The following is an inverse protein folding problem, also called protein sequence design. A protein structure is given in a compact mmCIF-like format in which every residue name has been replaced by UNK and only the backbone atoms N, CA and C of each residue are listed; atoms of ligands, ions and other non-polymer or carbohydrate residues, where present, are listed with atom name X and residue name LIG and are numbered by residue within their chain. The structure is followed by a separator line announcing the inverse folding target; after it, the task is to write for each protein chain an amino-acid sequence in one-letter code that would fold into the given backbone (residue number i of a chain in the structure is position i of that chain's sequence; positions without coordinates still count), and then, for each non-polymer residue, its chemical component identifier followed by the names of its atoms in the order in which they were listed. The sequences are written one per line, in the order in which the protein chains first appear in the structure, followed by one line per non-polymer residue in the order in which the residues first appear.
data_IF_314728289844
#
_entry.id   IF_314728289844
#
_cell.length_a   1.000
_cell.length_b   1.000
_cell.length_c   1.000
_cell.angle_alpha   90.00
_cell.angle_beta   90.00
_cell.angle_gamma   90.00
#
_symmetry.space_group_name_H-M   'P 1'
#
loop_
_entity.id
_entity.type
_entity.pdbx_description
1 polymer ?
#
# COMPACT_ATOMS: atom_id res chain seq x y z
N UNK A 1 23.10 8.32 18.79
CA UNK A 1 22.52 9.73 18.57
C UNK A 1 23.58 10.09 17.96
N UNK A 2 23.58 10.73 16.40
CA UNK A 2 24.30 11.38 16.09
C UNK A 2 23.68 12.74 15.64
N UNK A 3 23.71 13.98 16.11
CA UNK A 3 23.40 15.01 15.58
C UNK A 3 23.92 15.61 14.44
N UNK A 4 23.79 16.67 13.97
CA UNK A 4 24.06 17.12 12.75
C UNK A 4 23.72 18.75 13.30
N UNK A 5 25.15 19.39 13.11
CA UNK A 5 25.54 20.88 13.94
C UNK A 5 26.08 21.46 12.41
N UNK A 6 25.88 22.50 12.34
CA UNK A 6 26.54 23.68 11.47
C UNK A 6 27.20 24.60 12.28
N UNK A 7 28.47 24.54 12.01
CA UNK A 7 28.95 25.43 12.63
C UNK A 7 29.13 27.03 12.16
N UNK A 8 28.88 28.11 12.86
CA UNK A 8 29.06 29.02 12.39
C UNK A 8 30.30 29.49 12.17
N UNK A 9 30.72 30.11 10.28
CA UNK A 9 32.19 30.11 10.27
C UNK A 9 32.36 31.49 10.30
N UNK A 10 32.98 32.22 11.24
CA UNK A 10 33.94 33.14 11.25
C UNK A 10 33.45 34.57 12.35
N UNK A 11 32.35 34.77 12.74
CA UNK A 11 32.30 35.91 14.11
C UNK A 11 31.25 35.88 14.90
N UNK A 12 30.14 34.65 15.00
CA UNK A 12 29.07 33.69 15.96
C UNK A 12 30.13 32.68 16.51
N UNK A 13 30.14 32.67 17.92
CA UNK A 13 30.55 31.31 18.52
C UNK A 13 29.37 30.28 18.70
N UNK A 14 29.55 28.91 18.05
CA UNK A 14 28.61 27.88 18.37
C UNK A 14 28.47 27.93 16.81
N UNK A 15 27.25 26.75 17.23
CA UNK A 15 26.56 26.51 15.87
C UNK A 15 25.27 25.58 15.99
N UNK A 16 24.27 25.93 15.23
CA UNK A 16 23.28 25.26 14.69
C UNK A 16 22.81 24.10 14.60
N UNK A 17 22.22 23.46 15.35
CA UNK A 17 21.70 21.98 15.63
C UNK A 17 20.32 22.04 14.47
N UNK A 18 20.93 21.04 13.47
CA UNK A 18 19.81 20.79 12.64
C UNK A 18 18.90 19.64 12.48
N UNK A 19 19.20 18.30 13.17
CA UNK A 19 18.47 16.95 13.08
C UNK A 19 19.47 16.32 13.93
N UNK A 20 18.99 15.39 14.79
CA UNK A 20 19.52 14.04 15.45
C UNK A 20 19.14 12.85 14.22
N UNK A 21 20.13 11.84 13.97
CA UNK A 21 19.83 10.83 13.41
C UNK A 21 20.48 9.47 14.26
N UNK A 22 19.28 8.32 14.25
CA UNK A 22 19.72 7.23 14.66
C UNK A 22 21.06 6.72 13.80
N UNK A 23 22.32 5.88 14.27
CA UNK A 23 23.27 5.17 13.75
C UNK A 23 23.26 3.80 13.67
N UNK A 24 23.65 3.08 12.89
CA UNK A 24 23.95 1.91 13.15
C UNK A 24 24.16 1.57 14.47
N UNK A 25 23.68 0.63 15.46
CA UNK A 25 23.82 0.17 16.86
C UNK A 25 24.74 -1.07 16.49
N UNK A 26 25.96 -1.28 17.27
CA UNK A 26 27.19 -2.51 17.67
C UNK A 26 26.78 -2.73 19.22
N UNK A 27 26.08 -4.57 18.45
CA UNK A 27 25.88 -5.11 20.01
C UNK A 27 27.40 -6.31 20.11
N UNK A 28 27.66 -6.01 20.63
CA UNK A 28 29.31 -7.31 21.40
C UNK A 28 28.66 -8.57 21.93
N UNK A 29 28.31 -9.79 21.36
CA UNK A 29 27.82 -10.59 22.80
C UNK A 29 28.92 -12.03 22.58
N UNK A 30 29.50 -12.03 23.90
CA UNK A 30 30.26 -13.06 24.54
C UNK A 30 29.95 -14.15 24.31
N UNK A 31 30.19 -15.08 24.04
CA UNK A 31 29.99 -16.57 23.92
C UNK A 31 30.87 -17.33 24.96
N UNK A 32 30.13 -18.77 25.45
CA UNK A 32 31.36 -19.57 25.68
C UNK A 32 30.56 -21.03 25.35
N UNK A 33 31.29 -21.79 24.55
CA UNK A 33 31.04 -23.33 24.62
C UNK A 33 32.27 -24.27 25.45
N UNK A 34 31.47 -25.50 25.31
CA UNK A 34 31.91 -26.49 26.05
C UNK A 34 32.11 -27.92 25.20
N UNK A 35 32.69 -28.99 25.58
CA UNK A 35 32.90 -30.21 24.78
C UNK A 35 32.76 -30.00 23.06
N UNK A 36 33.31 -30.70 22.20
CA UNK A 36 33.25 -30.74 20.77
C UNK A 36 33.53 -29.26 20.18
N UNK A 37 34.69 -28.86 20.49
CA UNK A 37 34.61 -27.35 20.01
C UNK A 37 34.52 -27.09 18.82
N UNK A 38 35.39 -28.26 17.91
CA UNK A 38 35.81 -28.38 16.51
C UNK A 38 34.45 -28.08 16.13
N UNK A 39 33.26 -29.27 16.37
CA UNK A 39 32.22 -29.12 15.35
C UNK A 39 31.27 -28.00 15.69
N UNK A 40 31.27 -27.27 16.62
CA UNK A 40 30.64 -26.25 17.16
C UNK A 40 30.63 -24.85 16.68
N UNK A 41 32.35 -24.75 16.46
CA UNK A 41 32.82 -23.92 15.84
C UNK A 41 31.96 -23.63 13.76
N UNK A 42 32.38 -25.21 13.81
CA UNK A 42 31.93 -25.27 12.11
C UNK A 42 30.10 -24.86 12.27
N UNK A 43 29.66 -25.30 13.17
CA UNK A 43 28.15 -24.92 12.99
C UNK A 43 27.71 -23.64 13.59
N UNK A 44 28.48 -23.18 13.67
CA UNK A 44 28.05 -21.29 14.42
C UNK A 44 29.06 -20.53 13.38
N UNK A 45 29.97 -20.89 12.43
CA UNK A 45 30.39 -20.83 11.17
C UNK A 45 28.95 -20.55 10.14
N UNK A 46 28.51 -21.81 9.99
CA UNK A 46 27.12 -21.73 8.91
C UNK A 46 26.23 -21.21 9.36
N UNK A 47 25.96 -20.70 10.66
CA UNK A 47 24.60 -20.16 10.96
C UNK A 47 25.27 -18.08 10.96
N UNK A 48 26.24 -18.06 11.03
CA UNK A 48 26.85 -16.99 11.07
C UNK A 48 27.51 -16.14 9.46
N UNK A 49 27.29 -17.31 8.65
CA UNK A 49 27.26 -16.63 6.84
C UNK A 49 26.40 -16.84 6.47
N UNK A 50 25.40 -15.34 7.20
CA UNK A 50 24.34 -14.18 5.98
C UNK A 50 25.23 -13.59 5.28
N UNK A 51 24.06 -12.92 4.00
CA UNK A 51 24.13 -12.02 3.30
C UNK A 51 23.30 -11.17 3.55
N UNK A 52 22.78 -10.91 4.16
CA UNK A 52 22.02 -10.03 4.66
C UNK A 52 21.05 -10.06 6.45
N UNK A 53 20.66 -9.13 6.91
CA UNK A 53 20.36 -8.72 7.79
C UNK A 53 19.45 -9.60 8.35
N UNK A 54 19.49 -10.51 9.41
CA UNK A 54 18.34 -11.26 10.05
C UNK A 54 17.47 -10.81 11.72
N UNK A 55 16.51 -11.58 11.79
CA UNK A 55 16.27 -11.24 13.19
C UNK A 55 17.27 -12.37 14.42
N UNK A 56 17.60 -11.13 14.88
CA UNK A 56 17.99 -11.36 16.70
C UNK A 56 16.93 -11.11 17.34
N UNK A 57 16.91 -11.83 18.40
CA UNK A 57 15.84 -11.94 19.45
C UNK A 57 17.14 -12.53 20.68
N UNK A 58 17.11 -11.94 21.67
CA UNK A 58 17.99 -12.20 23.12
C UNK A 58 16.87 -12.61 23.96
N UNK A 59 17.39 -13.67 24.61
CA UNK A 59 16.52 -14.44 25.92
C UNK A 59 16.04 -13.90 26.46
N UNK A 60 16.79 -12.95 27.11
CA UNK A 60 16.26 -11.85 28.09
C UNK A 60 15.05 -10.82 27.51
N UNK A 61 14.80 -10.66 26.52
CA UNK A 61 14.08 -9.42 26.00
C UNK A 61 13.16 -10.52 24.61
N UNK A 62 12.49 -11.51 24.71
CA UNK A 62 11.75 -12.42 24.00
C UNK A 62 10.43 -11.51 23.28
N UNK A 63 10.23 -10.28 23.28
CA UNK A 63 9.38 -9.32 23.19
C UNK A 63 9.41 -8.82 21.81
N UNK A 64 11.11 -8.72 21.60
CA UNK A 64 11.48 -7.79 20.73
C UNK A 64 12.32 -8.42 19.39
N UNK A 65 12.90 -7.71 18.54
CA UNK A 65 13.90 -8.31 17.59
C UNK A 65 14.97 -7.33 17.24
N UNK A 66 16.07 -7.96 16.56
CA UNK A 66 16.81 -6.36 15.96
C UNK A 66 17.22 -6.95 14.42
N UNK A 67 16.94 -6.01 13.50
CA UNK A 67 17.40 -6.90 12.50
C UNK A 67 18.92 -6.58 12.70
N UNK A 68 20.13 -7.80 12.11
CA UNK A 68 21.63 -7.83 13.08
C UNK A 68 21.74 -8.18 11.96
N UNK A 69 23.45 -7.95 11.21
CA UNK A 69 24.34 -8.76 10.21
C UNK A 69 25.20 -9.04 11.47
N UNK A 70 26.35 -10.69 11.64
CA UNK A 70 27.41 -10.84 12.05
C UNK A 70 28.11 -9.51 11.04
N UNK A 71 29.29 -9.41 12.16
CA UNK A 71 30.65 -8.64 12.02
C UNK A 71 31.69 -9.00 12.90
N UNK A 72 32.83 -8.93 12.09
CA UNK A 72 34.05 -9.48 12.77
C UNK A 72 34.49 -10.81 12.04
N UNK A 73 35.52 -11.54 12.42
CA UNK A 73 36.39 -12.93 12.49
C UNK A 73 36.04 -13.45 13.60
N UNK A 74 35.63 -14.79 13.69
CA UNK A 74 35.68 -15.49 14.84
C UNK A 74 37.32 -16.23 14.49
N UNK A 75 37.51 -15.70 16.03
CA UNK A 75 39.08 -16.72 16.11
C UNK A 75 39.23 -18.27 16.23
N UNK A 76 39.62 -19.09 15.01
CA UNK A 76 39.30 -20.43 15.40
C UNK A 76 40.50 -20.95 16.68
N UNK A 77 41.64 -20.24 16.50
CA UNK A 77 42.72 -20.65 17.75
C UNK A 77 41.65 -20.69 19.13
N UNK A 78 41.35 -19.53 19.46
CA UNK A 78 40.97 -18.99 20.79
C UNK A 78 39.92 -19.97 20.90
N UNK A 79 38.90 -20.00 20.23
CA UNK A 79 37.20 -20.64 20.29
C UNK A 79 37.69 -22.27 20.51
N UNK A 80 38.96 -22.61 19.39
CA UNK A 80 38.84 -24.00 19.86
C UNK A 80 39.70 -24.63 21.07
N UNK A 81 40.34 -23.47 22.09
CA UNK A 81 41.54 -23.66 22.88
C UNK A 81 40.65 -23.48 23.80
N UNK A 82 39.79 -22.52 23.71
CA UNK A 82 39.07 -21.95 25.36
C UNK A 82 38.06 -21.76 25.50
N UNK A 83 37.14 -22.24 24.06
CA UNK A 83 35.82 -22.17 24.06
C UNK A 83 35.12 -21.28 23.94
N UNK A 84 35.60 -19.95 24.17
CA UNK A 84 35.20 -18.90 24.07
C UNK A 84 35.25 -17.64 22.86
N UNK A 85 34.55 -16.99 22.70
CA UNK A 85 34.66 -15.64 21.81
C UNK A 85 33.44 -14.76 21.87
N UNK A 86 33.61 -13.76 20.72
CA UNK A 86 32.55 -12.89 20.70
C UNK A 86 32.27 -12.88 19.84
N UNK A 87 30.98 -12.39 19.47
CA UNK A 87 30.55 -12.24 18.21
C UNK A 87 29.58 -10.72 17.90
N UNK A 88 30.26 -9.96 17.00
CA UNK A 88 29.96 -8.50 16.95
C UNK A 88 28.30 -8.46 16.12
N UNK A 89 27.50 -8.14 16.50
CA UNK A 89 26.29 -7.84 15.35
C UNK A 89 26.19 -6.25 15.29
N UNK A 90 26.00 -5.97 14.32
CA UNK A 90 25.83 -4.84 13.56
C UNK A 90 24.47 -5.18 13.19
N UNK A 91 23.49 -3.75 13.94
CA UNK A 91 22.11 -3.38 13.31
C UNK A 91 21.87 -2.02 12.78
N UNK A 92 21.77 -1.87 11.34
CA UNK A 92 22.64 -0.88 10.23
C UNK A 92 21.03 0.06 10.30
N UNK A 93 19.77 -0.12 10.80
CA UNK A 93 18.71 0.49 11.33
C UNK A 93 18.40 1.74 13.28
N UNK A 94 19.99 0.60 13.67
CA UNK A 94 19.63 1.20 15.51
C UNK A 94 18.74 0.84 16.02
N UNK A 95 17.46 0.31 15.73
CA UNK A 95 16.00 -0.19 16.45
C UNK A 95 16.29 -1.31 16.88
N UNK A 96 15.07 -1.62 17.33
CA UNK A 96 14.62 -2.44 18.19
C UNK A 96 12.97 -2.79 17.96
N UNK A 97 12.27 -3.72 17.32
CA UNK A 97 10.86 -3.96 16.27
C UNK A 97 10.47 -4.87 17.35
N UNK A 98 9.05 -4.16 17.91
CA UNK A 98 8.13 -5.74 18.45
C UNK A 98 7.76 -6.66 18.09
N UNK A 99 8.01 -7.96 18.38
CA UNK A 99 8.03 -9.56 17.69
C UNK A 99 6.41 -9.54 17.27
N UNK A 100 5.20 -8.56 18.08
CA UNK A 100 4.10 -9.18 17.93
C UNK A 100 3.59 -7.13 17.09
N UNK A 101 2.67 -7.42 16.48
CA UNK A 101 2.14 -5.98 16.03
C UNK A 101 0.79 -6.24 16.81
N UNK A 102 0.94 -4.66 17.16
CA UNK A 102 -0.45 -4.32 18.11
C UNK A 102 -1.61 -3.91 16.77
N UNK A 103 -2.65 -4.25 17.38
CA UNK A 103 -3.78 -4.56 16.23
C UNK A 103 -4.95 -3.61 17.69
N UNK A 104 -5.08 -2.94 16.83
CA UNK A 104 -6.07 -1.39 17.39
C UNK A 104 -8.03 -1.99 16.64
N UNK A 105 -8.77 -2.11 17.58
CA UNK A 105 -10.23 -1.99 16.73
C UNK A 105 -10.73 -0.80 16.88
N UNK A 106 -11.58 -0.36 15.80
CA UNK A 106 -11.97 1.17 15.83
C UNK A 106 -13.57 0.74 16.36
N UNK A 107 -13.96 1.26 17.13
CA UNK A 107 -15.62 1.34 17.76
C UNK A 107 -16.15 3.01 17.35
N UNK A 108 -17.26 2.41 16.97
CA UNK A 108 -18.37 3.74 16.51
C UNK A 108 -18.73 4.58 17.52
N UNK A 109 -17.75 5.47 17.83
CA UNK A 109 -18.33 6.90 17.92
C UNK A 109 -19.17 8.01 17.71
N UNK A 110 -20.24 8.53 17.94
CA UNK A 110 -21.43 9.67 17.61
C UNK A 110 -21.22 9.19 15.74
N UNK A 111 -21.42 8.50 15.46
CA UNK A 111 -21.91 7.68 14.09
C UNK A 111 -20.52 7.99 12.90
N UNK A 112 -19.15 7.97 13.87
CA UNK A 112 -17.97 8.00 13.11
C UNK A 112 -16.89 6.82 13.44
N UNK A 113 -16.59 5.89 13.02
CA UNK A 113 -15.52 4.64 13.39
C UNK A 113 -14.54 5.59 14.07
N UNK A 114 -13.84 5.39 15.47
CA UNK A 114 -13.13 5.55 15.91
C UNK A 114 -12.03 4.69 16.09
N UNK A 115 -10.77 4.98 16.39
CA UNK A 115 -9.76 3.79 17.05
C UNK A 115 -8.49 4.80 17.70
N UNK A 116 -8.45 4.82 18.80
CA UNK A 116 -7.45 5.38 19.54
C UNK A 116 -5.29 4.35 19.41
N UNK A 117 -5.00 4.79 18.34
CA UNK A 117 -3.91 4.18 18.25
C UNK A 117 -2.63 4.68 18.67
N UNK A 118 -2.03 4.07 19.59
CA UNK A 118 -0.98 4.32 20.75
C UNK A 118 0.24 3.74 19.90
N UNK A 119 1.58 4.83 19.71
CA UNK A 119 2.87 4.35 19.33
C UNK A 119 3.56 4.43 20.84
N UNK A 120 4.45 3.14 21.60
CA UNK A 120 5.13 2.83 22.70
C UNK A 120 6.42 3.17 22.16
N UNK A 121 6.60 3.22 20.69
CA UNK A 121 8.04 3.14 20.03
C UNK A 121 8.89 4.31 20.62
N UNK A 122 9.76 5.13 19.97
CA UNK A 122 10.84 5.87 20.01
C UNK A 122 10.67 6.31 17.84
N UNK A 123 10.21 5.65 17.55
CA UNK A 123 10.17 6.23 15.61
C UNK A 123 8.78 6.18 15.35
N UNK A 124 8.60 6.91 14.37
CA UNK A 124 7.04 6.72 13.46
C UNK A 124 7.03 5.31 12.95
N UNK A 125 5.98 4.57 13.58
CA UNK A 125 5.40 3.31 12.34
C UNK A 125 4.44 3.89 11.51
N UNK A 126 4.61 2.88 10.34
CA UNK A 126 3.39 3.01 9.44
C UNK A 126 2.74 2.64 10.10
N UNK A 127 0.84 2.60 10.01
CA UNK A 127 -0.18 1.99 10.13
C UNK A 127 -0.67 1.22 9.07
N UNK A 128 -0.54 -0.11 9.25
CA UNK A 128 -1.76 -0.91 8.02
C UNK A 128 -3.13 -0.91 8.51
N UNK A 129 -3.95 -0.76 7.52
CA UNK A 129 -5.75 -0.31 7.81
C UNK A 129 -6.40 -2.15 7.19
N UNK A 130 -7.12 -2.23 7.80
CA UNK A 130 -7.61 -3.38 7.41
C UNK A 130 -9.59 -3.06 7.53
N UNK A 131 -9.78 -3.33 6.26
CA UNK A 131 -11.15 -2.60 6.63
C UNK A 131 -12.43 -3.58 6.09
N UNK A 132 -13.47 -3.71 6.32
CA UNK A 132 -14.25 -5.15 5.95
C UNK A 132 -15.45 -4.11 5.72
N UNK A 133 -16.06 -3.97 4.60
CA UNK A 133 -17.34 -3.47 3.91
C UNK A 133 -18.57 -4.36 3.87
N UNK A 134 -19.54 -4.51 4.88
CA UNK A 134 -20.49 -5.10 4.80
C UNK A 134 -21.88 -4.56 4.14
N UNK A 135 -21.86 -4.14 3.19
CA UNK A 135 -22.34 -3.34 2.03
C UNK A 135 -21.88 -2.65 1.12
N UNK A 136 -22.31 -1.91 0.04
CA UNK A 136 -21.73 -1.10 -1.12
C UNK A 136 -21.41 0.25 -0.10
N UNK A 137 -20.23 1.07 -0.88
CA UNK A 137 -19.40 1.86 -0.11
C UNK A 137 -18.99 2.64 -1.51
N UNK A 138 -19.71 3.50 -1.82
CA UNK A 138 -18.66 4.46 -2.15
C UNK A 138 -17.04 4.75 -2.14
N UNK A 139 -16.90 5.26 -0.73
CA UNK A 139 -16.42 6.29 -0.32
C UNK A 139 -15.63 6.20 1.04
N UNK A 140 -14.52 5.96 1.62
CA UNK A 140 -13.60 5.25 2.73
C UNK A 140 -12.99 6.78 2.84
N UNK A 141 -13.27 7.41 3.86
CA UNK A 141 -12.44 8.20 4.36
C UNK A 141 -11.70 8.15 5.78
N UNK A 142 -10.19 8.42 5.95
CA UNK A 142 -9.44 7.98 6.72
C UNK A 142 -9.07 9.37 7.24
N UNK A 143 -9.19 10.06 8.80
CA UNK A 143 -8.30 11.23 8.95
C UNK A 143 -7.37 10.82 10.63
N UNK A 144 -5.85 11.23 10.28
CA UNK A 144 -5.60 11.14 11.72
C UNK A 144 -5.17 12.61 11.67
N UNK A 145 -4.05 12.56 12.91
CA UNK A 145 -3.28 13.61 13.10
C UNK A 145 -2.21 14.33 12.03
N UNK A 146 -1.68 13.11 11.36
CA UNK A 146 -0.71 13.15 10.58
C UNK A 146 -1.39 13.34 8.84
N UNK A 147 -2.55 13.15 8.35
CA UNK A 147 -3.02 13.08 6.97
C UNK A 147 -4.27 12.97 7.10
N UNK A 148 -5.20 12.62 6.00
CA UNK A 148 -6.29 12.26 5.75
C UNK A 148 -5.90 11.27 4.40
N UNK A 149 -6.62 10.22 4.38
CA UNK A 149 -6.14 9.19 3.20
C UNK A 149 -7.71 8.53 2.88
N UNK A 150 -8.42 9.34 1.43
CA UNK A 150 -8.97 9.12 0.67
C UNK A 150 -9.45 7.61 -0.86
N UNK A 151 -10.57 6.92 -0.30
CA UNK A 151 -10.48 6.01 -1.29
C UNK A 151 -11.94 6.11 -2.10
N UNK A 152 -12.11 6.03 -3.82
CA UNK A 152 -13.55 6.24 -3.68
C UNK A 152 -13.70 7.68 -4.10
N UNK A 153 -15.27 7.70 -4.37
CA UNK A 153 -15.67 9.07 -4.57
C UNK A 153 -16.69 9.56 -3.55
N UNK A 154 -16.36 10.69 -3.52
CA UNK A 154 -17.20 11.24 -1.62
C UNK A 154 -18.85 11.82 -2.34
N UNK A 155 -18.65 12.06 -3.63
CA UNK A 155 -20.26 12.24 -4.41
C UNK A 155 -20.87 11.22 -5.08
N UNK A 156 -20.49 9.94 -4.30
CA UNK A 156 -21.13 8.92 -4.38
C UNK A 156 -22.33 8.48 -3.92
N UNK A 157 -23.09 8.40 -3.64
CA UNK A 157 -24.39 7.75 -2.98
C UNK A 157 -23.67 6.72 -2.39
N UNK A 158 -23.94 6.32 -1.16
CA UNK A 158 -24.06 4.74 -0.40
C UNK A 158 -25.45 3.78 -1.05
N UNK A 159 -24.66 2.57 -1.60
CA UNK A 159 -25.75 1.87 -1.80
C UNK A 159 -26.26 2.38 -3.48
N UNK A 160 -25.62 3.25 -4.28
CA UNK A 160 -26.26 3.60 -5.64
C UNK A 160 -24.85 3.14 -6.08
N UNK A 161 -24.66 1.79 -7.24
CA UNK A 161 -23.92 1.64 -8.48
C UNK A 161 -23.87 2.82 -8.98
N UNK A 162 -23.32 3.52 -9.47
CA UNK A 162 -22.77 4.98 -9.89
C UNK A 162 -22.90 3.81 -11.65
N UNK A 163 -23.92 3.88 -11.98
CA UNK A 163 -23.30 3.21 -13.53
C UNK A 163 -22.48 4.14 -14.39
N UNK A 164 -20.78 3.99 -15.09
CA UNK A 164 -20.11 4.73 -15.16
C UNK A 164 -21.24 5.24 -16.41
N UNK A 165 -22.11 4.60 -17.24
CA UNK A 165 -22.47 5.17 -18.38
C UNK A 165 -24.29 4.59 -18.26
N UNK A 166 -25.07 5.35 -18.73
CA UNK A 166 -26.31 5.43 -18.79
C UNK A 166 -26.46 5.16 -20.45
N UNK A 167 -27.57 3.50 -19.94
CA UNK A 167 -27.56 3.54 -21.58
C UNK A 167 -28.81 4.37 -22.21
N UNK A 168 -28.83 5.25 -22.81
CA UNK A 168 -29.71 6.01 -22.89
C UNK A 168 -30.79 5.09 -23.98
N UNK A 169 -30.67 4.84 -25.05
CA UNK A 169 -30.81 4.05 -26.31
C UNK A 169 -30.12 2.81 -26.92
N UNK A 170 -31.10 1.74 -26.70
CA UNK A 170 -30.43 0.93 -27.83
C UNK A 170 -31.24 0.48 -28.93
N UNK A 171 -30.49 0.64 -29.73
CA UNK A 171 -31.47 0.14 -31.20
C UNK A 171 -30.83 -1.05 -31.87
N UNK A 172 -31.08 -2.12 -30.73
CA UNK A 172 -30.91 -3.80 -31.28
C UNK A 172 -32.44 -4.23 -31.69
N UNK A 173 -33.27 -3.79 -31.04
CA UNK A 173 -34.77 -4.05 -31.34
C UNK A 173 -35.63 -3.34 -32.12
N UNK A 174 -36.67 -3.75 -33.10
CA UNK A 174 -37.28 -2.67 -33.67
C UNK A 174 -38.57 -2.14 -32.78
N UNK A 175 -39.17 -2.85 -31.70
CA UNK A 175 -39.77 -1.81 -30.50
C UNK A 175 -38.80 -0.56 -30.12
N UNK A 176 -37.78 -0.99 -30.03
CA UNK A 176 -37.07 0.60 -29.31
C UNK A 176 -37.25 1.74 -30.81
N UNK A 177 -36.71 0.75 -31.55
CA UNK A 177 -36.24 2.24 -32.48
C UNK A 177 -37.56 2.38 -32.65
N UNK A 178 -39.25 1.97 -32.82
CA UNK A 178 -40.18 1.91 -33.60
C UNK A 178 -40.99 2.95 -32.12
N UNK A 179 -40.25 3.15 -30.78
CA UNK A 179 -40.87 4.37 -29.76
C UNK A 179 -40.06 5.15 -30.38
N UNK A 180 -39.02 5.75 -31.53
CA UNK A 180 -38.63 6.98 -31.67
C UNK A 180 -39.60 7.73 -32.49
N UNK A 181 -39.78 8.49 -31.94
CA UNK A 181 -41.43 9.63 -33.46
C UNK A 181 -40.22 10.36 -34.60
N UNK A 182 -40.37 9.48 -35.83
CA UNK A 182 -39.61 10.18 -37.18
C UNK A 182 -40.34 11.77 -36.54
N UNK A 183 -39.04 12.47 -37.05
CA UNK A 183 -38.92 13.76 -37.44
C UNK A 183 -38.57 14.28 -36.10
N UNK A 184 -38.62 14.09 -34.89
CA UNK A 184 -38.24 14.66 -33.62
C UNK A 184 -36.74 13.99 -33.31
N UNK A 185 -36.13 14.71 -33.60
CA UNK A 185 -34.99 15.21 -33.10
C UNK A 185 -34.20 16.28 -33.00
N UNK A 186 -33.10 16.49 -32.78
CA UNK A 186 -31.59 17.89 -32.95
C UNK A 186 -31.96 18.77 -33.90
N UNK A 187 -32.82 17.78 -35.33
CA UNK A 187 -32.78 18.94 -36.92
C UNK A 187 -34.72 18.80 -37.07
N UNK A 188 -35.43 19.25 -36.59
CA UNK A 188 -36.48 19.32 -36.59
C UNK A 188 -37.47 19.41 -37.85
N UNK A 189 -37.95 20.83 -37.89
CA UNK A 189 -38.92 21.22 -38.99
C UNK A 189 -38.00 21.28 -40.29
N UNK A 190 -36.61 21.93 -40.38
CA UNK A 190 -35.99 22.09 -41.83
C UNK A 190 -35.44 20.80 -42.20
N UNK A 191 -35.64 19.62 -41.39
CA UNK A 191 -34.99 18.19 -42.02
C UNK A 191 -35.60 17.11 -42.16
N UNK A 192 -37.00 17.44 -42.67
CA UNK A 192 -37.87 15.86 -42.82
C UNK A 192 -37.13 14.77 -43.31
N UNK A 193 -37.16 13.36 -42.39
CA UNK A 193 -36.90 12.50 -42.52
C UNK A 193 -37.67 11.99 -44.06
N UNK A 194 -37.03 11.07 -45.10
CA UNK A 194 -38.07 10.93 -46.04
C UNK A 194 -37.24 9.24 -46.23
N UNK A 195 -38.43 8.41 -45.94
CA UNK A 195 -38.15 6.91 -46.03
C UNK A 195 -38.80 6.65 -45.06
N UNK A 196 -38.85 4.89 -44.59
CA UNK A 196 -38.96 3.90 -43.67
C UNK A 196 -37.98 3.38 -43.15
N UNK A 197 -37.55 3.49 -42.12
CA UNK A 197 -36.66 2.60 -41.48
C UNK A 197 -36.92 0.93 -41.05
N UNK A 198 -36.13 0.28 -41.24
CA UNK A 198 -35.99 -0.88 -41.31
C UNK A 198 -35.45 -1.87 -40.53
N UNK A 199 -35.14 -2.93 -39.73
CA UNK A 199 -34.11 -3.69 -38.88
C UNK A 199 -33.62 -4.77 -40.02
N UNK A 200 -32.61 -5.58 -40.38
CA UNK A 200 -32.19 -6.53 -41.25
C UNK A 200 -31.51 -7.44 -40.18
N UNK A 201 -31.02 -9.08 -40.27
CA UNK A 201 -30.26 -9.33 -39.92
C UNK A 201 -28.68 -9.56 -40.61
N UNK A 202 -27.74 -9.63 -40.49
CA UNK A 202 -26.52 -9.85 -41.27
C UNK A 202 -25.60 -9.98 -40.13
N UNK A 203 -24.75 -11.34 -40.51
CA UNK A 203 -23.81 -11.81 -39.44
C UNK A 203 -23.98 -12.73 -38.05
N UNK A 204 -25.43 -12.47 -37.32
CA UNK A 204 -25.96 -12.65 -36.98
C UNK A 204 -26.31 -11.84 -35.94
N UNK A 205 -26.04 -10.23 -36.11
CA UNK A 205 -26.40 -9.31 -35.95
C UNK A 205 -27.04 -8.54 -36.32
N UNK A 206 -27.91 -7.54 -35.95
CA UNK A 206 -28.92 -6.80 -36.19
C UNK A 206 -28.80 -5.62 -36.71
N UNK A 207 -28.91 -4.89 -37.57
CA UNK A 207 -28.62 -3.76 -38.60
C UNK A 207 -29.96 -2.75 -39.10
N UNK A 208 -30.13 -1.81 -38.44
CA UNK A 208 -30.48 -0.82 -38.81
C UNK A 208 -30.54 -0.18 -40.50
N UNK A 209 -31.39 0.11 -41.34
CA UNK A 209 -31.48 0.38 -42.71
C UNK A 209 -32.49 1.09 -43.13
N UNK A 210 -32.27 2.29 -44.09
CA UNK A 210 -33.25 3.35 -44.56
C UNK A 210 -33.77 2.22 -46.15
N UNK A 211 -34.81 2.49 -45.80
CA UNK A 211 -35.62 1.82 -47.21
C UNK A 211 -36.94 2.95 -47.92
N UNK A 212 -37.20 3.10 -49.06
CA UNK A 212 -37.91 3.62 -49.89
C UNK A 212 -37.36 5.25 -50.10
N UNK A 213 -36.17 5.42 -50.33
CA UNK A 213 -35.72 7.15 -50.53
C UNK A 213 -36.05 7.15 -51.73
N UNK A 214 -36.95 7.94 -51.85
CA UNK A 214 -36.97 9.17 -53.31
C UNK A 214 -35.85 9.80 -53.61
N UNK A 215 -35.80 10.48 -54.84
CA UNK A 215 -35.04 11.36 -55.02
C UNK A 215 -35.04 12.48 -54.47
N UNK A 216 -33.90 13.21 -53.85
CA UNK A 216 -34.05 14.06 -53.32
C UNK A 216 -34.11 13.70 -51.42
N UNK A 217 -33.95 12.86 -51.09
CA UNK A 217 -33.92 12.10 -49.63
C UNK A 217 -32.20 12.61 -49.45
N UNK A 218 -32.22 13.31 -47.69
CA UNK A 218 -31.24 13.98 -47.07
C UNK A 218 -30.97 13.08 -45.94
N UNK A 219 -29.76 12.44 -45.39
CA UNK A 219 -29.78 11.60 -44.19
C UNK A 219 -29.31 12.76 -43.25
N UNK A 220 -29.46 12.43 -42.23
CA UNK A 220 -29.64 13.05 -41.14
C UNK A 220 -29.73 12.49 -39.79
#
# INVERSE_FOLDING_TARGET
WQPSIVDYNGIMDGGEFQYTKFGAKTIPMPFSMQHDLKDKYDALEKILNVDEPKRLIFGSQPDRYYMAIPSGTLDYDQICDNGGGTITWIIPDGLAHAVDEKEFTATMQNGILTADIYNGGVDDVPVSYEITNNHENGFIGIVSQYGAIQLGNIQEVDGTTGEMSEELFRYDTPTEFNAMTNGQGILTEDFPMNGSWGTTTAEGEQWLYLSNQGSGSSWH
#
